data_IF_805122576702
#
_entry.id   IF_805122576702
#
_cell.length_a   1.000
_cell.length_b   1.000
_cell.length_c   1.000
_cell.angle_alpha   90.00
_cell.angle_beta   90.00
_cell.angle_gamma   90.00
#
_symmetry.space_group_name_H-M   'P 1'
#
loop_
_entity.id
_entity.type
_entity.pdbx_description
1 polymer ?
#
# COMPACT_ATOMS: atom_id res chain seq x y z
N UNK A 1 -8.07 17.19 2.92
CA UNK A 1 -7.65 18.10 1.76
C UNK A 1 -8.62 17.71 0.33
N UNK A 2 -9.44 16.86 0.42
CA UNK A 2 -10.38 16.77 -0.24
C UNK A 2 -11.38 17.89 -0.75
N UNK A 3 -12.42 18.03 0.38
CA UNK A 3 -12.66 19.70 0.70
C UNK A 3 -12.11 20.72 0.14
N UNK A 4 -11.01 20.75 0.02
CA UNK A 4 -10.07 21.80 -0.12
C UNK A 4 -10.03 22.06 -1.85
N UNK A 5 -9.51 20.68 -2.58
CA UNK A 5 -9.66 20.32 -4.23
C UNK A 5 -10.82 20.62 -4.69
N UNK A 6 -12.45 20.15 -4.01
CA UNK A 6 -13.63 20.26 -4.22
C UNK A 6 -13.81 21.99 -4.45
N UNK A 7 -13.54 22.65 -3.37
CA UNK A 7 -13.50 24.43 -3.11
C UNK A 7 -12.55 24.90 -4.45
N UNK A 8 -11.57 24.55 -4.67
CA UNK A 8 -10.54 25.04 -5.34
C UNK A 8 -10.35 26.24 -4.63
N UNK A 9 -9.57 26.47 -3.28
CA UNK A 9 -9.23 26.47 -1.89
C UNK A 9 -8.58 25.99 -1.43
N UNK A 10 -7.09 26.88 -1.43
CA UNK A 10 -5.48 26.73 -1.02
C UNK A 10 -4.90 25.32 -1.61
N UNK A 11 -5.67 24.39 -2.62
CA UNK A 11 -4.50 23.52 -2.67
C UNK A 11 -5.05 23.05 -4.11
N UNK A 12 -4.23 23.04 -5.00
CA UNK A 12 -4.73 22.82 -6.64
C UNK A 12 -4.25 21.03 -6.76
N UNK A 13 -3.67 20.13 -6.24
CA UNK A 13 -2.91 19.25 -5.88
C UNK A 13 -3.18 18.27 -4.82
N UNK A 14 -3.53 17.10 -5.09
CA UNK A 14 -3.30 16.40 -3.71
C UNK A 14 -3.25 14.90 -4.10
N UNK A 15 -2.29 14.09 -3.32
CA UNK A 15 -2.49 12.59 -3.41
C UNK A 15 -3.33 11.66 -2.69
N UNK A 16 -3.42 10.47 -2.85
CA UNK A 16 -4.10 9.56 -2.16
C UNK A 16 -4.64 8.52 -2.89
N UNK A 17 -4.71 7.34 -2.09
CA UNK A 17 -5.17 5.65 -2.21
C UNK A 17 -6.73 5.85 -3.18
N UNK A 18 -6.26 5.69 -4.13
CA UNK A 18 -7.63 5.48 -4.93
C UNK A 18 -8.53 5.07 -4.58
N UNK A 19 -10.02 5.98 -4.52
CA UNK A 19 -11.70 4.87 -4.46
C UNK A 19 -12.52 5.70 -4.99
N UNK A 20 -13.67 5.06 -5.42
CA UNK A 20 -14.93 5.45 -6.50
C UNK A 20 -15.33 6.95 -5.81
N UNK A 21 -15.25 6.94 -4.19
CA UNK A 21 -15.83 8.34 -4.11
C UNK A 21 -15.47 9.43 -4.20
N UNK A 22 -13.58 9.37 -3.90
CA UNK A 22 -12.76 10.05 -4.61
C UNK A 22 -12.62 10.60 -5.85
N UNK A 23 -13.38 9.81 -6.72
CA UNK A 23 -13.43 9.81 -8.13
C UNK A 23 -14.48 10.78 -8.75
N UNK A 24 -15.71 10.30 -7.86
CA UNK A 24 -16.94 10.78 -7.99
C UNK A 24 -17.06 12.62 -7.44
N UNK A 25 -15.71 13.17 -6.75
CA UNK A 25 -16.14 14.33 -6.44
C UNK A 25 -14.68 15.28 -7.11
N UNK A 26 -13.66 14.62 -7.62
CA UNK A 26 -11.94 14.74 -8.27
C UNK A 26 -11.65 14.59 -9.62
N UNK A 27 -10.70 15.40 -10.13
CA UNK A 27 -10.38 14.44 -11.73
C UNK A 27 -9.33 13.37 -10.61
N UNK A 28 -9.57 12.13 -11.39
CA UNK A 28 -8.28 11.56 -10.81
C UNK A 28 -7.20 10.87 -11.92
N UNK A 29 -5.95 11.42 -11.67
CA UNK A 29 -4.83 11.36 -12.77
C UNK A 29 -4.16 10.03 -13.04
N UNK A 30 -4.86 9.14 -13.33
CA UNK A 30 -4.67 7.35 -13.47
C UNK A 30 -3.01 6.95 -13.74
N UNK A 31 -2.23 7.89 -13.57
CA UNK A 31 -0.75 7.23 -13.19
C UNK A 31 -0.19 7.19 -11.49
N UNK A 32 -0.28 5.66 -11.32
CA UNK A 32 0.22 4.98 -9.96
C UNK A 32 0.95 5.66 -10.09
N UNK A 33 1.03 6.65 -8.96
CA UNK A 33 2.49 7.24 -8.08
C UNK A 33 3.73 6.06 -7.66
N UNK A 34 3.56 4.78 -7.30
CA UNK A 34 4.25 4.02 -6.69
C UNK A 34 4.07 3.08 -7.52
N UNK A 35 3.84 2.98 -8.83
CA UNK A 35 3.68 1.77 -9.86
C UNK A 35 3.11 0.63 -9.41
N UNK A 36 1.91 0.59 -8.51
CA UNK A 36 1.06 -0.39 -8.32
C UNK A 36 1.57 -1.52 -6.73
N UNK A 37 2.90 -0.66 -6.89
CA UNK A 37 3.11 -1.55 -5.21
C UNK A 37 2.59 -0.92 -3.81
N UNK A 38 2.07 -0.19 -4.17
CA UNK A 38 1.35 0.86 -2.57
C UNK A 38 -0.15 -0.67 -2.18
N UNK A 39 -0.58 -1.56 -3.13
CA UNK A 39 -1.41 -2.80 -2.84
C UNK A 39 -0.48 -4.14 -2.14
N UNK A 40 0.87 -3.68 -2.01
CA UNK A 40 1.41 -4.65 -1.37
C UNK A 40 2.04 -4.81 -0.39
N UNK A 41 1.91 -5.21 0.45
CA UNK A 41 1.82 -5.34 2.41
C UNK A 41 2.57 -6.29 2.72
N UNK A 42 3.68 -5.92 3.48
CA UNK A 42 4.68 -6.85 4.27
C UNK A 42 3.88 -6.67 6.08
N UNK A 43 4.41 -7.18 6.94
CA UNK A 43 3.88 -7.53 8.22
C UNK A 43 4.93 -6.90 8.95
N UNK A 44 4.11 -6.16 9.99
CA UNK A 44 5.05 -5.61 10.97
C UNK A 44 4.70 -6.90 12.32
N UNK A 45 5.50 -7.47 12.69
CA UNK A 45 5.13 -8.44 13.73
C UNK A 45 5.86 -8.44 14.67
N UNK A 46 5.73 -8.69 16.13
CA UNK A 46 7.01 -9.08 17.37
C UNK A 46 7.71 -9.93 16.89
N UNK A 47 9.30 -9.66 17.28
CA UNK A 47 10.20 -10.43 17.05
C UNK A 47 10.06 -11.96 17.13
N UNK A 48 9.28 -12.07 18.60
CA UNK A 48 9.10 -13.46 18.77
C UNK A 48 8.00 -14.18 18.51
N UNK A 49 6.97 -13.41 17.41
CA UNK A 49 6.21 -14.06 16.62
C UNK A 49 6.84 -14.84 15.58
N UNK A 50 8.20 -14.62 15.22
CA UNK A 50 8.56 -14.99 13.71
C UNK A 50 8.24 -16.61 13.24
N UNK A 51 8.77 -17.51 14.36
CA UNK A 51 8.07 -18.66 13.98
C UNK A 51 6.54 -19.22 13.95
N UNK A 52 5.41 -18.44 14.27
CA UNK A 52 4.42 -18.27 13.97
C UNK A 52 3.95 -17.86 12.96
N UNK A 53 4.72 -17.01 12.14
CA UNK A 53 4.27 -16.57 10.77
C UNK A 53 4.82 -17.34 9.83
N UNK A 54 6.20 -18.18 10.08
CA UNK A 54 6.61 -19.41 8.92
C UNK A 54 5.80 -20.08 8.84
N UNK A 55 5.12 -20.11 9.80
CA UNK A 55 4.04 -21.59 9.45
C UNK A 55 2.59 -21.16 8.70
N UNK A 56 2.24 -19.63 8.53
CA UNK A 56 0.72 -18.84 8.00
C UNK A 56 1.42 -19.45 6.78
N UNK A 57 1.05 -20.48 5.92
CA UNK A 57 1.08 -21.20 4.57
C UNK A 57 -0.37 -20.49 3.46
N UNK A 58 -1.25 -20.10 4.23
CA UNK A 58 -2.45 -19.93 3.52
C UNK A 58 -3.47 -19.11 4.29
N UNK A 59 -4.28 -17.89 3.41
CA UNK A 59 -4.65 -16.94 3.58
C UNK A 59 -6.33 -17.53 4.91
N UNK A 60 -6.24 -18.62 4.85
CA UNK A 60 -7.16 -18.96 5.49
C UNK A 60 -6.73 -18.85 7.46
N UNK A 61 -5.36 -18.91 7.51
CA UNK A 61 -4.29 -19.29 8.51
C UNK A 61 -4.18 -17.74 8.99
N UNK A 62 -4.25 -16.78 7.84
CA UNK A 62 -3.94 -15.29 8.47
C UNK A 62 -5.24 -14.71 8.80
N UNK A 63 -6.43 -14.94 8.45
CA UNK A 63 -7.92 -14.98 8.75
C UNK A 63 -8.17 -15.26 10.26
N UNK A 64 -7.42 -15.91 10.94
CA UNK A 64 -7.66 -16.24 12.44
C UNK A 64 -6.78 -14.86 13.16
N UNK A 65 -5.66 -14.27 12.67
CA UNK A 65 -4.59 -13.77 13.34
C UNK A 65 -5.90 -12.26 13.44
N UNK A 66 -5.31 -10.90 14.12
CA UNK A 66 -5.90 -9.81 13.96
C UNK A 66 -4.83 -8.83 13.92
N UNK A 67 -5.21 -7.92 12.56
CA UNK A 67 -4.30 -7.12 11.72
C UNK A 67 -4.33 -5.70 13.18
N UNK A 68 -3.45 -5.02 13.27
CA UNK A 68 -3.42 -3.61 13.75
C UNK A 68 -3.97 -2.50 12.38
N UNK A 69 -5.04 -1.23 12.50
CA UNK A 69 -4.70 -0.58 11.39
C UNK A 69 -5.69 0.29 11.61
N UNK A 70 -5.29 1.52 11.04
CA UNK A 70 -5.70 3.09 11.48
C UNK A 70 -6.76 2.95 10.90
N UNK A 71 -8.38 3.29 11.68
CA UNK A 71 -9.52 3.62 11.11
C UNK A 71 -10.18 4.21 10.13
N UNK A 72 -9.43 5.36 9.56
CA UNK A 72 -9.82 6.40 8.42
C UNK A 72 -9.13 5.80 7.56
N UNK A 73 -8.24 4.52 7.33
CA UNK A 73 -7.51 4.09 5.80
C UNK A 73 -8.25 3.45 5.31
N UNK A 74 -8.25 3.31 3.74
CA UNK A 74 -9.15 2.15 3.03
C UNK A 74 -8.68 0.84 2.84
N UNK A 75 -7.49 0.98 3.60
CA UNK A 75 -6.95 -0.70 3.87
C UNK A 75 -7.92 -1.45 4.54
N UNK A 76 -8.47 -0.64 5.61
CA UNK A 76 -9.35 -1.20 6.91
C UNK A 76 -10.59 -1.73 5.98
N UNK A 77 -11.09 -1.35 5.43
CA UNK A 77 -12.21 -1.83 4.96
C UNK A 77 -11.85 -2.99 3.66
N UNK A 78 -10.65 -3.02 3.48
CA UNK A 78 -10.20 -3.76 1.99
C UNK A 78 -10.00 -5.41 3.25
N UNK A 79 -9.14 -5.05 3.87
CA UNK A 79 -9.37 -6.24 4.79
C UNK A 79 -10.44 -6.73 5.45
N UNK A 80 -11.50 -5.76 5.91
CA UNK A 80 -12.46 -6.37 6.64
C UNK A 80 -13.37 -6.95 5.44
N UNK A 81 -13.58 -6.49 4.27
CA UNK A 81 -14.27 -7.45 3.51
C UNK A 81 -13.63 -8.84 2.96
N UNK A 82 -12.24 -8.50 3.09
CA UNK A 82 -11.86 -9.95 2.97
C UNK A 82 -11.98 -11.22 3.97
N UNK A 83 -12.61 -10.57 4.97
CA UNK A 83 -12.86 -11.30 6.27
C UNK A 83 -11.42 -11.37 6.87
N UNK A 84 -10.87 -10.84 7.25
CA UNK A 84 -9.05 -10.42 7.99
C UNK A 84 -10.01 -9.32 9.21
N UNK A 85 -9.63 -10.40 10.23
CA UNK A 85 -10.16 -9.43 11.47
C UNK A 85 -9.05 -8.08 12.08
N UNK A 86 -9.79 -7.18 12.16
CA UNK A 86 -8.84 -5.93 12.10
C UNK A 86 -9.57 -5.12 13.67
N UNK A 87 -8.20 -4.95 14.41
CA UNK A 87 -8.27 -3.67 15.52
C UNK A 87 -7.77 -2.21 14.78
N UNK A 88 -9.17 -1.62 15.09
CA UNK A 88 -8.86 -0.18 15.01
C UNK A 88 -8.34 0.40 15.61
N UNK A 89 -7.66 1.39 15.09
CA UNK A 89 -6.69 2.81 16.10
C UNK A 89 -6.96 4.12 15.39
N UNK A 90 -7.59 4.83 15.84
CA UNK A 90 -7.13 6.70 15.58
C UNK A 90 -5.99 6.78 15.04
N UNK A 91 -4.85 6.96 15.60
CA UNK A 91 -4.04 7.36 15.65
C UNK A 91 -2.87 6.25 15.32
N UNK A 92 -1.83 6.63 14.12
CA UNK A 92 -0.86 5.92 13.51
C UNK A 92 0.07 5.04 14.28
N UNK A 93 1.13 5.68 15.48
CA UNK A 93 1.59 5.41 16.39
C UNK A 93 1.23 4.30 17.39
N UNK A 94 -0.39 4.59 17.49
CA UNK A 94 -1.11 3.45 18.75
C UNK A 94 -0.97 2.46 18.31
N UNK A 95 -1.15 1.75 16.82
CA UNK A 95 -0.60 0.87 15.99
C UNK A 95 0.35 -0.17 16.37
N UNK A 96 1.96 0.35 16.51
CA UNK A 96 2.98 -0.20 16.99
C UNK A 96 3.09 -1.09 18.16
N UNK A 97 2.43 0.01 19.42
CA UNK A 97 2.14 -0.29 20.87
C UNK A 97 1.07 -1.00 20.89
N UNK A 98 0.25 -1.32 20.34
CA UNK A 98 -1.18 -2.16 20.27
C UNK A 98 -0.27 -3.34 19.52
N UNK A 99 0.68 -3.50 18.78
CA UNK A 99 0.85 -4.75 18.39
C UNK A 99 2.08 -4.98 19.38
N UNK A 100 2.97 -4.14 20.00
CA UNK A 100 3.46 -4.72 20.99
C UNK A 100 3.37 -5.25 21.92
N UNK A 101 2.23 -4.77 22.69
CA UNK A 101 1.47 -5.29 23.56
C UNK A 101 0.24 -6.68 23.98
N UNK A 102 0.54 -6.77 22.45
CA UNK A 102 0.03 -8.35 21.83
C UNK A 102 -1.76 -7.96 21.43
N UNK A 103 -2.03 -6.98 21.31
CA UNK A 103 -3.71 -6.70 20.88
C UNK A 103 -3.91 -6.72 19.71
N UNK A 104 -3.17 -7.23 19.12
CA UNK A 104 -2.85 -7.34 17.77
C UNK A 104 -1.75 -8.48 17.29
N UNK A 105 -2.05 -9.33 16.01
CA UNK A 105 -0.88 -10.30 15.65
C UNK A 105 0.01 -9.55 14.65
N UNK A 106 -0.28 -8.55 14.15
CA UNK A 106 0.57 -8.07 12.95
C UNK A 106 -0.01 -6.54 12.22
N UNK A 107 0.69 -5.93 11.73
CA UNK A 107 0.59 -4.75 11.08
C UNK A 107 0.96 -4.43 9.81
N UNK A 108 0.14 -4.84 9.08
CA UNK A 108 0.64 -4.41 7.45
C UNK A 108 0.82 -3.12 7.12
N UNK A 109 2.11 -3.19 6.43
CA UNK A 109 2.42 -1.57 5.97
C UNK A 109 3.14 -1.70 4.29
N UNK A 110 2.72 -1.14 4.00
CA UNK A 110 3.58 -1.11 2.24
C UNK A 110 5.31 -1.22 2.19
N UNK A 111 5.42 -2.37 1.43
CA UNK A 111 6.80 -2.47 1.28
C UNK A 111 7.85 -1.03 0.83
N UNK A 112 6.74 -0.01 0.41
CA UNK A 112 7.45 1.13 0.08
C UNK A 112 8.44 1.57 1.08
N UNK A 113 7.37 1.63 2.23
CA UNK A 113 7.75 2.90 3.50
C UNK A 113 7.79 1.49 4.91
N UNK A 114 7.28 0.50 4.92
CA UNK A 114 7.92 -0.22 5.87
C UNK A 114 8.80 -0.10 6.54
N UNK A 115 9.84 -0.36 5.85
CA UNK A 115 11.66 -0.70 6.46
C UNK A 115 12.00 0.55 6.97
N UNK A 116 11.94 1.82 6.13
CA UNK A 116 11.87 3.46 6.97
C UNK A 116 11.18 3.50 8.25
N UNK A 117 9.92 3.00 8.81
CA UNK A 117 8.97 3.09 9.61
C UNK A 117 9.82 2.04 10.50
N UNK A 118 9.90 0.99 10.40
CA UNK A 118 9.81 -0.08 11.25
C UNK A 118 11.54 0.44 12.45
N UNK A 119 12.82 0.61 11.09
CA UNK A 119 13.98 1.28 11.59
C UNK A 119 13.77 2.45 12.63
N UNK A 120 12.82 4.01 12.22
CA UNK A 120 12.52 4.87 13.08
C UNK A 120 11.72 3.86 14.56
N UNK A 121 10.74 2.95 14.06
CA UNK A 121 10.47 2.22 15.74
C UNK A 121 11.46 2.09 16.79
N UNK A 122 12.30 1.20 16.04
CA UNK A 122 13.29 0.41 16.64
C UNK A 122 14.52 1.40 17.22
N UNK A 123 14.78 2.60 16.29
CA UNK A 123 15.65 3.71 17.17
C UNK A 123 14.63 4.24 18.21
N UNK A 124 13.70 4.72 18.45
CA UNK A 124 12.86 5.70 19.09
C UNK A 124 12.49 4.39 20.60
N UNK A 125 12.19 3.23 20.45
CA UNK A 125 11.12 2.37 21.55
C UNK A 125 11.70 0.74 21.58
N UNK A 126 12.83 0.50 20.55
CA UNK A 126 13.71 -0.86 20.58
C UNK A 126 13.41 -1.86 19.49
N UNK A 127 13.85 -2.92 20.01
CA UNK A 127 13.61 -4.05 18.88
C UNK A 127 13.09 -5.26 18.60
N UNK A 128 11.46 -5.05 20.08
CA UNK A 128 10.66 -5.37 20.33
C UNK A 128 10.19 -6.28 18.90
N UNK A 129 9.38 -5.34 17.68
CA UNK A 129 8.91 -5.22 16.31
C UNK A 129 9.63 -5.38 15.38
N UNK A 130 9.60 -6.32 14.26
CA UNK A 130 10.25 -6.34 13.40
C UNK A 130 9.18 -6.35 11.85
N UNK A 131 10.17 -6.14 10.81
CA UNK A 131 9.53 -6.32 9.44
C UNK A 131 9.97 -7.75 9.16
N UNK A 132 8.37 -8.44 8.66
CA UNK A 132 8.65 -9.85 8.13
C UNK A 132 8.05 -9.66 6.82
N UNK A 133 8.75 -9.57 6.12
CA UNK A 133 8.42 -9.41 4.40
C UNK A 133 8.92 -11.11 3.76
N UNK A 134 8.68 -12.21 4.27
CA UNK A 134 8.36 -13.60 3.74
C UNK A 134 7.26 -14.01 3.23
N UNK A 135 5.70 -13.36 3.51
CA UNK A 135 4.97 -13.36 3.27
C UNK A 135 4.12 -11.85 3.14
N UNK A 136 3.64 -11.85 1.74
CA UNK A 136 3.04 -10.51 1.52
C UNK A 136 1.52 -10.43 1.04
N UNK A 137 0.88 -9.75 1.42
CA UNK A 137 -0.55 -9.39 1.58
C UNK A 137 -0.55 -8.76 -0.08
N UNK A 138 -1.91 -9.41 -0.72
CA UNK A 138 -1.75 -8.40 -2.27
C UNK A 138 -3.09 -7.90 -2.59
N UNK A 139 -3.28 -6.64 -2.88
CA UNK A 139 -4.16 -6.03 -3.63
C UNK A 139 -4.34 -4.99 -4.12
N UNK A 140 -5.18 -4.70 -5.31
CA UNK A 140 -4.92 -3.82 -5.88
C UNK A 140 -5.28 -2.55 -5.82
N UNK A 141 -4.31 -1.60 -5.31
CA UNK A 141 -4.09 -0.40 -4.79
C UNK A 141 -3.67 0.52 -5.40
N UNK A 142 -4.38 1.92 -5.71
CA UNK A 142 -3.26 2.74 -6.63
C UNK A 142 -3.52 4.23 -5.82
N UNK A 143 -2.34 4.56 -5.57
CA UNK A 143 -1.92 5.88 -5.46
C UNK A 143 -1.59 7.02 -6.68
N UNK A 144 -2.66 7.88 -6.64
CA UNK A 144 -3.37 8.99 -7.57
C UNK A 144 -2.74 10.36 -7.26
N UNK A 145 -2.31 10.81 -8.03
CA UNK A 145 -2.82 12.50 -7.85
C UNK A 145 -4.32 12.75 -8.15
N UNK A 146 -4.68 14.06 -7.87
CA UNK A 146 -5.71 14.09 -7.69
C UNK A 146 -6.34 16.24 -7.86
N UNK A 147 -6.60 16.12 -9.00
CA UNK A 147 -6.97 17.46 -8.98
C UNK A 147 -8.81 18.38 -8.58
N UNK A 148 -9.25 19.83 -9.19
CA UNK A 148 -9.97 19.79 -8.98
C UNK A 148 -11.00 19.54 -10.40
N UNK A 149 -12.32 18.96 -10.49
CA UNK A 149 -13.40 18.60 -11.98
C UNK A 149 -13.21 19.83 -12.44
N UNK A 150 -12.89 21.05 -12.31
CA UNK A 150 -12.80 21.97 -12.87
C UNK A 150 -11.77 22.53 -14.28
N UNK A 151 -10.47 21.91 -13.18
CA UNK A 151 -9.16 21.99 -13.71
C UNK A 151 -8.53 20.94 -14.50
N UNK A 152 -9.32 20.60 -15.73
CA UNK A 152 -9.05 19.59 -16.81
C UNK A 152 -7.31 19.60 -17.58
N UNK A 153 -7.02 20.90 -17.29
CA UNK A 153 -5.85 21.54 -18.11
C UNK A 153 -4.85 21.27 -17.09
N UNK A 154 -4.68 21.21 -15.98
CA UNK A 154 -3.96 21.07 -15.19
C UNK A 154 -3.89 19.43 -15.35
N UNK A 155 -5.10 18.46 -15.01
CA UNK A 155 -4.79 17.48 -14.85
C UNK A 155 -3.92 16.77 -16.01
N UNK A 156 -4.35 17.02 -17.34
CA UNK A 156 -3.79 17.08 -18.81
C UNK A 156 -2.59 17.33 -18.65
N UNK A 157 -1.67 18.28 -17.95
CA UNK A 157 -0.34 18.58 -18.05
C UNK A 157 0.48 17.81 -16.80
N UNK A 158 -0.76 17.07 -15.55
CA UNK A 158 0.76 16.56 -14.84
C UNK A 158 0.51 15.27 -15.78
N UNK A 159 -0.45 14.63 -16.14
CA UNK A 159 -0.77 13.25 -16.21
C UNK A 159 0.32 12.92 -17.59
N UNK A 160 0.38 14.14 -18.51
CA UNK A 160 1.70 13.99 -19.65
C UNK A 160 3.14 14.17 -19.34
N UNK A 161 3.22 15.11 -17.98
CA UNK A 161 4.73 14.86 -17.43
C UNK A 161 4.61 13.45 -16.93
N UNK A 162 4.08 12.90 -16.34
CA UNK A 162 4.17 11.74 -15.44
C UNK A 162 4.42 10.86 -16.16
N UNK A 163 3.57 10.39 -17.31
CA UNK A 163 4.29 9.69 -18.31
C UNK A 163 5.38 9.98 -18.99
N UNK A 164 5.69 11.12 -19.45
CA UNK A 164 7.24 11.32 -20.12
C UNK A 164 8.50 10.90 -18.77
N UNK A 165 8.38 10.99 -17.40
CA UNK A 165 9.01 10.59 -16.44
C UNK A 165 8.92 9.28 -16.41
N UNK A 166 8.27 8.45 -16.37
CA UNK A 166 8.17 7.02 -16.94
C UNK A 166 8.39 6.61 -17.65
N UNK A 167 8.48 6.85 -18.79
CA UNK A 167 9.07 6.37 -20.30
C UNK A 167 10.65 6.69 -20.06
N UNK A 168 11.26 8.05 -19.68
CA UNK A 168 12.73 8.09 -19.75
C UNK A 168 13.16 7.70 -18.79
N UNK A 169 12.57 7.18 -17.54
CA UNK A 169 12.92 6.34 -16.50
C UNK A 169 13.33 7.28 -14.90
N UNK A 170 13.19 8.69 -15.21
CA UNK A 170 13.34 9.63 -14.38
C UNK A 170 12.66 9.44 -12.75
N UNK A 171 11.32 9.09 -13.18
CA UNK A 171 10.09 8.71 -12.05
C UNK A 171 11.01 7.70 -11.26
N UNK A 172 11.41 6.92 -12.12
CA UNK A 172 12.05 4.79 -11.45
C UNK A 172 13.47 5.60 -10.99
N UNK A 173 14.22 6.29 -11.48
CA UNK A 173 15.22 6.71 -10.61
C UNK A 173 14.88 7.11 -8.99
N UNK A 174 13.99 8.51 -9.37
CA UNK A 174 13.50 8.89 -7.97
C UNK A 174 13.49 7.41 -6.90
N UNK A 175 12.06 6.95 -7.19
CA UNK A 175 11.95 5.58 -6.37
C UNK A 175 13.09 5.05 -6.27
N UNK A 176 14.07 4.41 -7.28
CA UNK A 176 15.49 3.79 -6.25
C UNK A 176 15.87 5.02 -5.52
N UNK A 177 16.18 6.16 -5.70
CA UNK A 177 17.38 6.94 -4.71
C UNK A 177 16.36 7.32 -3.52
N UNK A 178 14.98 7.22 -3.12
CA UNK A 178 14.26 8.41 -2.63
C UNK A 178 14.88 7.12 -0.86
N UNK A 179 15.03 7.99 0.27
CA UNK A 179 15.73 7.04 1.32
C UNK A 179 14.58 6.46 1.88
N UNK A 180 12.92 6.42 2.14
CA UNK A 180 11.80 5.27 1.63
C UNK A 180 11.64 4.67 1.14
N UNK A 181 11.95 4.71 -0.22
CA UNK A 181 11.62 3.71 -0.72
C UNK A 181 12.82 3.02 -1.94
N UNK A 182 14.21 3.22 -1.63
CA UNK A 182 15.65 2.63 -1.95
C UNK A 182 15.33 1.52 -1.18
N UNK A 183 15.03 0.76 -0.31
CA UNK A 183 15.18 -0.85 -0.29
C UNK A 183 13.75 -1.09 -0.71
N UNK A 184 13.37 -1.23 -1.37
CA UNK A 184 12.66 -2.35 -2.59
C UNK A 184 13.88 -3.19 -3.73
N UNK A 185 15.09 -2.57 -3.42
CA UNK A 185 15.87 -2.71 -4.86
C UNK A 185 16.91 -3.32 -3.94
N UNK A 186 17.50 -4.32 -4.57
CA UNK A 186 17.65 -4.63 -5.67
C UNK A 186 16.16 -6.06 -5.42
N UNK A 187 15.11 -5.58 -6.63
CA UNK A 187 14.33 -5.99 -6.65
C UNK A 187 14.16 -8.14 -6.85
N UNK A 188 15.35 -8.70 -6.73
CA UNK A 188 15.89 -10.20 -6.40
C UNK A 188 15.45 -10.40 -5.60
N UNK A 189 15.52 -9.28 -4.35
CA UNK A 189 14.91 -9.77 -2.79
C UNK A 189 13.80 -10.05 -2.67
N UNK A 190 13.07 -9.87 -3.39
CA UNK A 190 11.78 -10.52 -3.53
C UNK A 190 10.97 -11.70 -3.91
N UNK A 191 11.88 -12.51 -4.35
CA UNK A 191 12.09 -13.66 -4.91
C UNK A 191 11.01 -14.57 -4.11
N UNK A 192 10.82 -15.60 -4.47
CA UNK A 192 10.27 -16.39 -3.18
C UNK A 192 9.38 -16.21 -2.06
N UNK A 193 8.98 -14.74 -2.27
CA UNK A 193 8.07 -14.53 -1.22
C UNK A 193 6.67 -15.47 -1.25
N UNK A 194 5.92 -15.86 0.03
CA UNK A 194 4.34 -16.02 0.07
C UNK A 194 3.60 -15.09 -0.38
N UNK A 195 2.97 -15.10 -1.22
CA UNK A 195 1.60 -14.19 -1.40
C UNK A 195 0.48 -14.60 -0.87
N UNK A 196 -0.61 -13.97 -0.23
CA UNK A 196 -1.91 -14.21 -0.02
C UNK A 196 -2.17 -12.90 -1.18
N UNK A 197 -3.56 -13.14 -1.80
CA UNK A 197 -3.56 -12.27 -2.92
C UNK A 197 -5.64 -11.86 -2.28
N UNK A 198 -5.97 -10.88 -2.02
CA UNK A 198 -6.74 -10.06 -1.81
C UNK A 198 -7.91 -9.04 -3.07
N UNK A 199 -9.00 -9.18 -2.79
CA UNK A 199 -10.01 -8.07 -3.53
C UNK A 199 -9.26 -6.77 -2.76
N UNK A 200 -10.27 -5.72 -3.57
CA UNK A 200 -10.13 -3.76 -2.81
C UNK A 200 -11.78 -3.83 -3.84
N UNK A 201 -12.53 -3.54 -2.72
CA UNK A 201 -14.08 -3.41 -3.14
C UNK A 201 -14.17 -1.67 -3.19
N UNK A 202 -12.92 -1.32 -3.09
CA UNK A 202 -13.18 0.62 -3.30
C UNK A 202 -13.22 1.17 -4.40
N UNK A 203 -12.38 -0.23 -5.61
CA UNK A 203 -11.94 0.48 -6.87
C UNK A 203 -12.60 -0.44 -8.17
N UNK A 204 -11.97 -0.30 -9.15
CA UNK A 204 -12.13 -1.21 -10.39
C UNK A 204 -10.37 -1.88 -11.00
N UNK A 205 -10.65 -3.03 -10.38
CA UNK A 205 -9.61 -3.70 -11.15
C UNK A 205 -9.02 -3.85 -12.45
N UNK A 206 -9.91 -3.44 -13.33
CA UNK A 206 -9.62 -3.59 -14.86
C UNK A 206 -8.86 -2.09 -14.96
N UNK A 207 -9.24 -1.36 -14.60
CA UNK A 207 -7.99 0.46 -14.47
C UNK A 207 -6.73 -0.16 -13.81
N UNK A 208 -7.13 -0.73 -13.24
CA UNK A 208 -5.50 -1.05 -12.31
C UNK A 208 -4.13 -1.69 -13.12
N UNK A 209 -4.72 -2.16 -13.79
CA UNK A 209 -3.30 -3.27 -14.48
C UNK A 209 -2.34 -2.43 -14.97
N UNK A 210 -3.04 -1.20 -15.58
CA UNK A 210 -2.16 -0.58 -17.12
C UNK A 210 -1.46 0.43 -15.99
N UNK A 211 -1.53 0.47 -14.69
CA UNK A 211 -1.22 1.55 -13.92
C UNK A 211 0.45 0.62 -13.13
N UNK A 212 0.42 -0.32 -13.08
CA UNK A 212 1.52 -1.07 -12.83
C UNK A 212 2.85 -1.13 -13.28
N UNK A 213 3.18 -0.32 -13.82
CA UNK A 213 4.38 0.08 -14.45
C UNK A 213 5.71 -0.13 -13.47
N UNK A 214 5.79 -0.31 -12.45
CA UNK A 214 6.93 -0.44 -11.53
C UNK A 214 6.62 -2.31 -10.61
N UNK A 215 5.13 -2.09 -10.16
CA UNK A 215 4.98 -3.86 -10.01
C UNK A 215 5.07 -4.59 -10.59
N UNK A 216 5.50 -4.95 -11.91
CA UNK A 216 5.02 -5.72 -13.38
C UNK A 216 6.89 -6.53 -13.08
N UNK A 217 7.54 -5.20 -12.94
CA UNK A 217 9.30 -5.66 -12.69
C UNK A 217 9.51 -6.59 -11.45
N UNK A 218 8.24 -6.77 -10.81
CA UNK A 218 8.91 -7.53 -9.18
C UNK A 218 8.88 -9.24 -9.70
N UNK A 219 9.54 -9.87 -9.16
CA UNK A 219 9.84 -11.36 -9.13
C UNK A 219 8.62 -12.09 -9.25
N UNK A 220 7.80 -11.49 -8.19
CA UNK A 220 6.29 -12.58 -7.89
C UNK A 220 5.24 -12.06 -8.61
N UNK A 221 5.31 -10.88 -9.59
CA UNK A 221 4.40 -10.38 -10.43
C UNK A 221 3.64 -11.25 -11.24
N UNK A 222 3.66 -12.11 -11.91
CA UNK A 222 3.43 -13.49 -12.55
C UNK A 222 2.68 -14.21 -11.43
N UNK A 223 2.61 -14.21 -10.39
CA UNK A 223 1.89 -15.16 -9.32
C UNK A 223 0.79 -14.47 -8.76
N UNK A 224 0.51 -13.13 -9.06
CA UNK A 224 -0.60 -12.36 -8.44
C UNK A 224 -1.75 -12.86 -9.59
N UNK A 225 -2.84 -13.69 -8.97
CA UNK A 225 -3.81 -13.68 -9.79
C UNK A 225 -5.06 -13.00 -9.03
N UNK A 226 -5.57 -12.22 -9.21
CA UNK A 226 -6.95 -11.23 -8.78
C UNK A 226 -8.02 -11.99 -9.07
N UNK A 227 -8.04 -12.75 -10.15
CA UNK A 227 -9.94 -13.79 -10.34
C UNK A 227 -10.11 -14.63 -9.61
N UNK A 228 -8.94 -15.33 -8.42
CA UNK A 228 -9.10 -15.91 -7.80
C UNK A 228 -9.64 -15.34 -6.29
N UNK A 229 -9.71 -13.48 -6.04
CA UNK A 229 -9.76 -13.28 -5.00
C UNK A 229 -11.54 -12.76 -5.09
N UNK A 230 -12.35 -13.55 -5.36
CA UNK A 230 -13.92 -13.51 -5.54
C UNK A 230 -14.35 -13.85 -4.55
N UNK A 231 -14.02 -14.99 -3.42
CA UNK A 231 -14.25 -15.16 -2.24
C UNK A 231 -14.35 -14.70 -1.17
#
# INVERSE_FOLDING_TARGET
WIRMLEQNVYLDVAWGGASFAREDKLIAIPIDLLGGILGVRAMVIRRDDRLKFNNITSLAMLKKLTACQAEHWPDTAILEASGLKVHKTAIFETNFRMLEKGRCDYFPRGIHEAYSEIEKYQILWGNQLILYDELLLVYPFNMWLYVNKENQALAQRIEYGLKQAINDGSFKKIIQTHPVTNHLFPLAHWQGKRLFVINNPLQNIRNTKEAWWLLREFPFYQQIDFSQAKD
#
